data_IF_294839227673
#
_entry.id   IF_294839227673
#
_cell.length_a   1.000
_cell.length_b   1.000
_cell.length_c   1.000
_cell.angle_alpha   90.00
_cell.angle_beta   90.00
_cell.angle_gamma   90.00
#
_symmetry.space_group_name_H-M   'P 1'
#
loop_
_entity.id
_entity.type
_entity.pdbx_description
1 polymer ?
#
# COMPACT_ATOMS: atom_id res chain seq x y z
N UNK A 1 -17.19 -0.13 -11.32
CA UNK A 1 -18.32 -1.47 -10.26
C UNK A 1 -19.77 -0.31 -9.64
N UNK A 2 -19.57 0.55 -8.36
CA UNK A 2 -20.42 1.01 -8.00
C UNK A 2 -21.94 1.65 -8.71
N UNK A 3 -21.16 2.12 -9.75
CA UNK A 3 -21.71 3.06 -10.77
C UNK A 3 -22.64 1.89 -11.17
N UNK A 4 -22.17 0.75 -12.08
CA UNK A 4 -22.57 -0.28 -12.70
C UNK A 4 -23.75 -0.96 -11.99
N UNK A 5 -23.61 -0.74 -10.43
CA UNK A 5 -24.91 -1.13 -9.56
C UNK A 5 -25.85 -0.47 -9.11
N UNK A 6 -25.90 0.70 -9.48
CA UNK A 6 -26.97 1.84 -10.11
C UNK A 6 -26.63 2.63 -8.12
N UNK A 7 -25.65 2.96 -8.09
CA UNK A 7 -25.37 3.35 -6.95
C UNK A 7 -25.89 5.19 -7.48
N UNK A 8 -26.21 5.42 -6.72
CA UNK A 8 -27.16 6.96 -6.56
C UNK A 8 -26.06 8.07 -6.97
N UNK A 9 -24.57 8.05 -6.35
CA UNK A 9 -23.57 8.66 -6.15
C UNK A 9 -22.42 7.74 -5.96
N UNK A 10 -21.23 8.17 -6.25
CA UNK A 10 -19.81 7.77 -6.14
C UNK A 10 -18.78 8.20 -5.84
N UNK A 11 -18.13 8.55 -4.91
CA UNK A 11 -17.14 9.58 -4.52
C UNK A 11 -15.98 8.86 -4.03
N UNK A 12 -14.75 9.44 -4.99
CA UNK A 12 -13.31 8.69 -4.30
C UNK A 12 -12.85 9.82 -3.45
N UNK A 13 -12.62 9.52 -2.67
CA UNK A 13 -11.76 10.48 -1.74
C UNK A 13 -10.04 10.76 -1.89
N UNK A 14 -9.75 11.30 -1.95
CA UNK A 14 -8.01 11.11 -1.99
C UNK A 14 -7.17 12.27 -1.60
N UNK A 15 -6.50 12.08 -0.75
CA UNK A 15 -5.42 13.10 0.24
C UNK A 15 -4.70 13.83 -0.69
N UNK A 16 -4.31 13.91 -1.99
CA UNK A 16 -3.65 14.72 -2.83
C UNK A 16 -4.26 15.08 -3.54
N UNK A 17 -3.70 15.99 -5.09
CA UNK A 17 -4.29 16.72 -6.20
C UNK A 17 -4.49 15.37 -7.15
N UNK A 18 -4.88 15.97 -8.39
CA UNK A 18 -5.00 14.71 -9.33
C UNK A 18 -3.29 14.39 -9.97
N UNK A 19 -2.86 15.50 -10.01
CA UNK A 19 -1.35 15.03 -10.56
C UNK A 19 -0.70 14.50 -9.70
N UNK A 20 -0.43 14.72 -8.36
CA UNK A 20 0.26 13.55 -6.87
C UNK A 20 -0.14 12.59 -7.14
N UNK A 21 -1.60 11.88 -7.89
CA UNK A 21 -1.73 10.85 -7.60
C UNK A 21 -1.26 9.92 -8.65
N UNK A 22 -0.60 9.04 -7.72
CA UNK A 22 0.23 7.62 -8.47
C UNK A 22 -0.44 6.59 -9.30
N UNK A 23 -1.70 6.87 -9.57
CA UNK A 23 -2.65 6.22 -10.33
C UNK A 23 -2.21 6.47 -11.79
N UNK A 24 -3.20 5.61 -12.79
CA UNK A 24 -3.07 5.67 -13.97
C UNK A 24 -4.02 7.18 -14.57
N UNK A 25 -3.69 8.11 -14.87
CA UNK A 25 -4.24 9.12 -15.87
C UNK A 25 -5.38 8.56 -16.40
N UNK A 26 -5.26 7.45 -17.40
CA UNK A 26 -6.51 6.89 -17.70
C UNK A 26 -7.17 6.29 -17.23
N UNK A 27 -7.50 5.19 -16.29
CA UNK A 27 -8.19 5.09 -14.94
C UNK A 27 -9.15 6.19 -14.71
N UNK A 28 -8.22 7.26 -14.06
CA UNK A 28 -8.94 8.12 -13.65
C UNK A 28 -10.21 8.84 -14.38
N UNK A 29 -9.80 9.33 -15.47
CA UNK A 29 -10.86 9.91 -16.26
C UNK A 29 -11.75 8.65 -17.06
N UNK A 30 -11.60 7.46 -16.90
CA UNK A 30 -12.71 6.24 -17.45
C UNK A 30 -13.59 6.58 -16.28
N UNK A 31 -13.12 6.39 -14.96
CA UNK A 31 -14.05 6.62 -13.74
C UNK A 31 -14.52 8.07 -13.96
N UNK A 32 -14.03 9.04 -14.07
CA UNK A 32 -15.05 10.51 -13.75
C UNK A 32 -16.13 10.25 -15.30
N UNK A 33 -15.49 9.91 -16.39
CA UNK A 33 -16.39 9.67 -17.32
C UNK A 33 -17.85 8.56 -16.87
N UNK A 34 -17.48 7.80 -16.25
CA UNK A 34 -18.59 6.98 -15.51
C UNK A 34 -19.02 7.16 -14.70
N UNK A 35 -18.62 8.67 -13.95
CA UNK A 35 -19.99 9.59 -13.39
C UNK A 35 -19.34 9.26 -11.79
N UNK A 36 -17.89 8.89 -11.56
CA UNK A 36 -17.00 8.73 -10.42
C UNK A 36 -17.31 10.30 -10.04
N UNK A 37 -17.37 10.91 -8.90
CA UNK A 37 -16.37 12.64 -8.43
C UNK A 37 -15.45 12.15 -7.38
N UNK A 38 -14.70 12.43 -7.93
CA UNK A 38 -12.87 12.82 -6.97
C UNK A 38 -13.55 14.07 -5.88
N UNK A 39 -12.85 13.70 -5.19
CA UNK A 39 -12.76 14.49 -3.61
C UNK A 39 -11.62 14.85 -3.58
N UNK A 40 -10.77 15.73 -4.50
CA UNK A 40 -8.98 16.03 -4.16
C UNK A 40 -8.93 16.52 -2.88
N UNK A 41 -7.61 16.49 -2.82
CA UNK A 41 -7.21 17.16 -1.07
C UNK A 41 -7.98 17.39 -0.19
N UNK A 42 -8.41 15.76 0.70
CA UNK A 42 -9.52 15.33 0.84
C UNK A 42 -9.20 14.07 2.25
N UNK A 43 -9.30 14.14 3.38
CA UNK A 43 -8.57 13.22 4.27
C UNK A 43 -9.74 13.09 5.02
N UNK A 44 -10.32 11.53 4.75
CA UNK A 44 -11.60 11.18 6.28
C UNK A 44 -11.09 11.37 7.44
N UNK A 45 -12.08 11.96 8.50
CA UNK A 45 -11.64 11.50 9.58
C UNK A 45 -12.35 11.07 10.88
N UNK A 46 -13.71 10.57 10.83
CA UNK A 46 -14.95 10.49 11.19
C UNK A 46 -15.87 9.75 10.70
N UNK A 47 -15.90 8.62 10.60
CA UNK A 47 -17.60 7.71 9.98
C UNK A 47 -18.44 8.66 11.14
N UNK A 48 -19.62 8.82 10.86
CA UNK A 48 -20.48 9.02 11.56
C UNK A 48 -21.87 8.22 11.14
N UNK A 49 -22.53 7.68 12.38
CA UNK A 49 -23.82 7.14 12.45
C UNK A 49 -23.93 6.28 13.60
N UNK A 50 -25.22 5.53 13.96
CA UNK A 50 -25.39 5.03 15.27
C UNK A 50 -25.10 3.80 14.88
N UNK A 51 -26.16 2.49 13.47
CA UNK A 51 -26.02 1.27 13.15
C UNK A 51 -25.31 1.19 12.26
N UNK A 52 -25.36 1.85 11.94
CA UNK A 52 -24.46 1.60 10.43
C UNK A 52 -24.10 3.19 10.15
N UNK A 53 -22.77 3.09 9.02
CA UNK A 53 -22.42 4.53 8.71
C UNK A 53 -23.65 5.19 7.72
N UNK A 54 -23.67 6.80 8.16
CA UNK A 54 -24.62 7.78 7.46
C UNK A 54 -24.11 9.09 7.38
N UNK A 55 -22.78 9.23 7.66
CA UNK A 55 -21.60 10.08 6.91
C UNK A 55 -20.58 10.26 7.42
N UNK A 56 -19.81 11.10 6.81
CA UNK A 56 -18.10 11.14 6.75
C UNK A 56 -17.97 12.38 7.06
N UNK A 57 -16.96 12.91 8.44
CA UNK A 57 -16.29 13.89 8.22
C UNK A 57 -14.68 13.43 7.97
N UNK A 58 -14.46 14.89 6.80
CA UNK A 58 -14.04 14.88 6.43
C UNK A 58 -13.01 16.03 6.33
N UNK A 59 -11.04 16.30 6.25
CA UNK A 59 -10.52 16.98 6.44
C UNK A 59 -10.53 17.60 5.40
N UNK A 60 -9.91 18.81 4.80
CA UNK A 60 -9.32 19.09 3.79
C UNK A 60 -7.93 19.31 3.80
N UNK A 61 -7.07 19.29 2.60
CA UNK A 61 -5.93 18.69 2.99
C UNK A 61 -5.34 20.24 1.91
N UNK A 62 -4.35 20.56 2.79
CA UNK A 62 -2.75 21.60 1.44
C UNK A 62 -2.00 20.39 1.51
N UNK A 63 -1.12 20.64 0.13
CA UNK A 63 -0.13 19.94 0.07
C UNK A 63 1.40 21.11 0.47
N UNK A 64 2.11 19.80 1.27
CA UNK A 64 3.38 20.96 1.87
C UNK A 64 4.48 20.64 0.54
N UNK A 65 6.05 20.88 0.82
CA UNK A 65 6.74 20.40 0.14
C UNK A 65 6.86 19.06 -0.14
N UNK A 66 7.37 18.69 -1.06
CA UNK A 66 8.01 17.04 -2.07
C UNK A 66 8.75 16.45 -0.60
N UNK A 67 8.37 15.13 -0.85
CA UNK A 67 8.84 14.17 0.25
C UNK A 67 10.29 13.83 -0.52
N UNK A 68 11.03 12.73 0.01
CA UNK A 68 11.45 12.03 -0.46
C UNK A 68 12.16 11.32 -1.57
N UNK A 69 10.83 10.68 -2.10
CA UNK A 69 10.08 10.21 -3.11
C UNK A 69 9.30 11.31 -4.63
N UNK A 70 9.71 12.83 -4.05
CA UNK A 70 9.00 13.75 -4.75
C UNK A 70 7.92 14.20 -4.46
N UNK A 71 7.05 13.31 -3.91
CA UNK A 71 5.65 13.63 -3.45
C UNK A 71 5.54 15.10 -2.62
N UNK A 72 4.34 15.29 -2.74
CA UNK A 72 4.50 16.67 -1.63
C UNK A 72 3.14 15.90 -0.84
N UNK A 73 3.89 16.83 0.85
CA UNK A 73 3.58 16.20 1.70
C UNK A 73 1.79 16.16 1.67
N UNK A 74 0.97 15.40 2.41
CA UNK A 74 -0.72 16.43 2.32
C UNK A 74 -0.85 16.55 3.79
N UNK A 75 -1.08 17.77 4.67
CA UNK A 75 -0.86 18.55 5.57
C UNK A 75 -2.10 19.05 5.75
N UNK A 76 -2.85 18.21 6.47
CA UNK A 76 -4.26 18.72 7.53
C UNK A 76 -4.75 20.33 7.76
N UNK A 77 -5.74 21.11 6.46
CA UNK A 77 -6.11 21.98 7.43
C UNK A 77 -6.77 22.35 8.03
N UNK A 78 -6.45 22.94 9.34
CA UNK A 78 -7.19 23.32 10.41
C UNK A 78 -8.45 23.53 10.74
N UNK A 79 -9.72 23.68 11.02
CA UNK A 79 -10.75 24.47 10.81
C UNK A 79 -11.53 24.05 9.56
N UNK A 80 -11.48 23.44 8.73
CA UNK A 80 -12.23 22.66 7.14
C UNK A 80 -12.55 21.62 7.29
N UNK A 81 -13.16 21.00 8.24
CA UNK A 81 -13.63 19.87 8.30
C UNK A 81 -15.00 20.37 7.49
N UNK A 82 -15.99 19.37 6.84
CA UNK A 82 -16.56 19.12 6.22
C UNK A 82 -17.31 17.95 5.86
N UNK A 83 -19.29 17.73 6.33
CA UNK A 83 -19.16 16.30 6.37
C UNK A 83 -19.80 15.97 4.95
N UNK A 84 -19.45 14.63 4.56
CA UNK A 84 -19.68 14.25 3.28
C UNK A 84 -21.60 12.59 3.61
N UNK A 85 -22.44 12.80 3.21
CA UNK A 85 -23.42 11.72 3.65
C UNK A 85 -23.22 10.37 2.38
N UNK A 86 -22.86 9.36 3.19
CA UNK A 86 -22.85 8.47 2.66
C UNK A 86 -23.33 6.93 3.31
N UNK A 87 -23.69 6.28 2.56
CA UNK A 87 -24.68 4.85 3.10
C UNK A 87 -23.54 3.45 3.25
N UNK A 88 -22.59 3.96 2.78
CA UNK A 88 -21.28 3.01 2.65
C UNK A 88 -20.49 3.66 1.97
N UNK A 89 -18.75 3.52 3.31
CA UNK A 89 -17.96 4.10 2.79
C UNK A 89 -16.85 2.43 2.62
N UNK A 90 -15.98 2.60 1.71
CA UNK A 90 -14.75 1.75 1.35
C UNK A 90 -13.51 2.11 1.69
N UNK A 91 -12.24 1.64 2.58
CA UNK A 91 -11.64 1.67 2.51
C UNK A 91 -10.88 0.95 1.63
N UNK A 92 -10.10 2.13 0.32
CA UNK A 92 -9.29 1.25 -0.15
C UNK A 92 -7.78 2.22 -0.26
N UNK A 93 -7.45 1.68 0.80
CA UNK A 93 -6.12 2.12 1.40
C UNK A 93 -5.15 1.52 1.01
N UNK A 94 -3.58 1.67 1.39
CA UNK A 94 -2.63 1.14 0.78
C UNK A 94 -2.69 -0.68 1.93
N UNK A 95 -1.42 -1.00 1.13
CA UNK A 95 -1.12 -2.30 1.90
C UNK A 95 0.04 -1.56 3.38
N UNK A 96 -0.33 -2.69 4.34
CA UNK A 96 0.54 -2.44 5.31
C UNK A 96 1.17 -4.02 5.75
N UNK A 97 2.57 -4.47 5.82
CA UNK A 97 2.59 -5.28 6.36
C UNK A 97 2.53 -6.08 7.38
N UNK A 98 2.37 -7.85 7.28
CA UNK A 98 2.15 -8.22 8.57
C UNK A 98 3.42 -8.21 9.22
N UNK A 99 3.80 -8.24 10.56
CA UNK A 99 4.74 -8.32 11.61
C UNK A 99 5.26 -9.56 11.74
N UNK A 100 5.87 -10.20 10.92
CA UNK A 100 6.33 -11.52 10.58
C UNK A 100 6.99 -11.55 11.90
N UNK A 101 8.14 -11.26 12.67
CA UNK A 101 8.78 -11.39 13.23
C UNK A 101 8.22 -11.46 14.21
N UNK A 102 7.13 -11.20 14.87
CA UNK A 102 6.12 -11.74 16.21
C UNK A 102 5.48 -12.81 15.31
N UNK A 103 4.48 -12.99 14.06
CA UNK A 103 3.85 -13.81 13.99
C UNK A 103 4.68 -15.00 13.76
N UNK A 104 6.42 -15.28 13.62
CA UNK A 104 7.41 -16.20 13.42
C UNK A 104 7.63 -16.73 14.75
N UNK A 105 7.80 -15.38 15.74
CA UNK A 105 8.63 -15.68 17.44
C UNK A 105 10.01 -15.86 17.09
N UNK A 106 10.56 -15.24 15.69
CA UNK A 106 11.97 -15.12 15.14
C UNK A 106 12.34 -13.18 15.11
N UNK A 107 12.32 -13.00 16.16
CA UNK A 107 12.58 -11.33 16.67
C UNK A 107 14.11 -11.13 16.17
N UNK A 108 14.70 -11.65 15.41
CA UNK A 108 16.09 -11.75 14.77
C UNK A 108 16.09 -11.47 13.16
N UNK A 109 14.60 -11.14 12.70
CA UNK A 109 14.43 -11.06 11.16
C UNK A 109 14.57 -9.73 11.19
N UNK A 110 15.17 -8.92 10.82
CA UNK A 110 15.11 -7.81 10.24
C UNK A 110 13.65 -7.13 9.56
N UNK A 111 13.37 -5.96 9.94
CA UNK A 111 12.72 -5.30 9.01
C UNK A 111 13.25 -3.94 8.72
N UNK A 112 12.46 -3.07 8.15
CA UNK A 112 12.83 -1.48 7.72
C UNK A 112 11.55 -1.34 8.73
N UNK A 113 11.73 0.30 8.61
CA UNK A 113 10.80 1.56 9.42
C UNK A 113 9.50 1.39 8.76
N UNK A 114 9.46 0.49 7.79
CA UNK A 114 7.71 0.55 7.19
C UNK A 114 7.29 -0.61 7.41
N UNK A 115 7.86 -1.90 8.55
CA UNK A 115 7.45 -3.25 8.68
C UNK A 115 8.12 -4.30 7.80
N UNK A 116 8.42 -3.91 6.24
CA UNK A 116 8.67 -4.92 5.09
C UNK A 116 9.86 -5.82 5.94
N UNK A 117 9.87 -6.85 4.98
CA UNK A 117 11.27 -7.23 5.97
C UNK A 117 12.70 -6.88 4.70
N UNK A 118 13.50 -6.99 5.48
CA UNK A 118 14.68 -6.76 5.36
C UNK A 118 15.48 -7.65 3.89
N UNK A 119 15.66 -7.88 3.17
CA UNK A 119 16.61 -8.77 1.80
C UNK A 119 17.17 -8.00 1.27
N UNK A 120 18.38 -8.97 0.87
CA UNK A 120 19.58 -8.54 -0.20
C UNK A 120 18.72 -8.88 -1.79
N UNK A 121 18.81 -7.92 -2.13
CA UNK A 121 17.68 -7.35 -3.58
C UNK A 121 18.52 -8.45 -4.64
N UNK A 122 19.57 -8.74 -4.60
CA UNK A 122 20.38 -9.75 -5.51
C UNK A 122 19.78 -11.10 -5.40
N UNK A 123 19.76 -11.52 -4.16
CA UNK A 123 20.20 -13.16 -3.68
C UNK A 123 18.79 -13.14 -2.76
N UNK A 124 17.53 -12.31 -2.78
CA UNK A 124 16.44 -12.36 -1.71
C UNK A 124 17.00 -12.89 -0.38
N UNK A 125 17.78 -12.92 -0.17
CA UNK A 125 18.02 -13.83 0.99
C UNK A 125 18.18 -12.60 2.61
N UNK A 126 17.31 -13.17 3.63
CA UNK A 126 17.72 -12.03 4.78
C UNK A 126 18.83 -12.23 5.49
N UNK A 127 18.22 -11.21 6.67
CA UNK A 127 19.40 -11.34 7.54
C UNK A 127 19.73 -12.95 8.27
N UNK A 128 18.85 -13.33 8.27
CA UNK A 128 18.53 -15.30 8.91
C UNK A 128 19.10 -15.72 7.89
N UNK A 129 21.04 -16.57 7.64
CA UNK A 129 21.29 -17.55 7.26
C UNK A 129 19.81 -18.79 6.62
N UNK A 130 19.61 -18.73 5.10
CA UNK A 130 18.89 -20.13 4.38
C UNK A 130 17.45 -19.37 4.83
N UNK A 131 17.30 -17.81 5.48
CA UNK A 131 15.57 -17.68 5.21
C UNK A 131 15.76 -16.48 4.22
N UNK A 132 14.80 -17.05 2.95
CA UNK A 132 15.04 -15.76 1.84
C UNK A 132 13.46 -15.37 1.69
N UNK A 133 12.92 -14.04 1.48
CA UNK A 133 11.77 -13.72 1.39
C UNK A 133 11.91 -12.65 0.14
N UNK A 134 10.67 -12.58 -0.95
CA UNK A 134 10.42 -12.37 -1.86
C UNK A 134 9.20 -11.82 -2.02
N UNK A 135 9.10 -10.62 -3.06
CA UNK A 135 7.46 -9.72 -3.40
C UNK A 135 7.15 -8.87 -2.45
N UNK A 136 5.89 -8.55 -1.85
CA UNK A 136 5.27 -7.42 -1.32
C UNK A 136 6.00 -7.07 -0.13
N UNK A 137 5.96 -8.24 0.42
CA UNK A 137 7.03 -8.05 2.02
C UNK A 137 8.03 -7.63 2.34
N UNK A 138 9.06 -7.49 1.11
CA UNK A 138 10.01 -6.61 0.82
C UNK A 138 9.69 -5.51 0.38
N UNK A 139 9.13 -5.21 -0.83
CA UNK A 139 9.17 -4.32 -1.48
C UNK A 139 8.27 -3.30 -0.83
N UNK A 140 7.23 -3.64 0.11
CA UNK A 140 5.94 -2.78 -0.21
C UNK A 140 4.98 -3.28 -1.32
N UNK A 141 3.84 -2.58 -1.16
CA UNK A 141 3.02 -2.86 -2.15
C UNK A 141 3.39 -2.25 -3.64
N UNK A 142 3.96 -3.39 -4.73
CA UNK A 142 4.38 -3.42 -5.69
C UNK A 142 3.36 -3.95 -6.89
N UNK A 143 3.63 -4.14 -8.11
CA UNK A 143 3.67 -4.72 -9.37
C UNK A 143 3.57 -5.95 -9.27
N UNK A 144 3.11 -6.73 -9.75
CA UNK A 144 2.57 -8.56 -9.51
C UNK A 144 4.11 -8.69 -10.61
N UNK A 145 4.64 -8.18 -11.46
CA UNK A 145 5.43 -8.51 -12.09
C UNK A 145 6.83 -8.19 -11.28
N UNK A 146 6.96 -7.60 -10.62
CA UNK A 146 8.31 -7.10 -9.49
C UNK A 146 7.67 -9.11 -8.58
N UNK A 147 7.12 -8.71 -8.24
CA UNK A 147 6.91 -10.32 -7.27
C UNK A 147 7.16 -11.27 -7.91
N UNK A 148 6.69 -11.71 -9.24
CA UNK A 148 7.22 -12.82 -10.24
C UNK A 148 8.71 -12.71 -10.39
N UNK A 149 9.52 -11.57 -10.82
CA UNK A 149 11.13 -11.47 -10.70
C UNK A 149 11.64 -11.84 -9.33
N UNK A 150 11.14 -11.14 -8.05
CA UNK A 150 11.86 -11.95 -6.72
C UNK A 150 11.21 -13.22 -6.54
N UNK A 151 10.36 -13.73 -6.87
CA UNK A 151 9.97 -15.40 -6.44
C UNK A 151 11.38 -16.63 -7.30
N UNK A 152 11.26 -15.84 -8.70
CA UNK A 152 12.47 -16.41 -9.62
C UNK A 152 14.10 -16.36 -9.20
N UNK A 153 13.92 -15.07 -8.91
CA UNK A 153 15.21 -14.98 -7.47
C UNK A 153 15.88 -15.35 -6.53
N UNK A 154 14.81 -15.49 -5.50
CA UNK A 154 14.54 -16.04 -4.88
C UNK A 154 14.65 -17.59 -4.91
N UNK A 155 13.98 -18.37 -5.77
CA UNK A 155 14.05 -19.52 -6.31
C UNK A 155 15.72 -20.02 -6.74
N UNK A 156 16.72 -19.38 -7.38
CA UNK A 156 17.63 -19.54 -8.12
C UNK A 156 18.92 -19.47 -6.60
N UNK A 157 18.82 -18.22 -5.60
CA UNK A 157 19.27 -18.89 -4.55
C UNK A 157 19.18 -19.37 -3.53
N UNK A 158 17.90 -19.61 -3.37
CA UNK A 158 17.41 -20.82 -2.31
C UNK A 158 18.26 -22.67 -3.08
N UNK A 159 18.35 -22.63 -4.55
CA UNK A 159 18.67 -24.32 -4.95
C UNK A 159 20.37 -23.31 -5.15
N UNK A 160 21.27 -22.59 -5.10
CA UNK A 160 22.40 -22.25 -5.02
C UNK A 160 23.20 -22.66 -3.53
N UNK A 161 21.96 -22.25 -2.51
CA UNK A 161 22.27 -22.17 -0.76
C UNK A 161 22.16 -23.75 -0.89
N UNK A 162 21.49 -24.32 -1.24
CA UNK A 162 21.10 -26.28 -0.71
C UNK A 162 22.64 -26.54 -1.51
N UNK A 163 22.83 -25.89 -2.58
CA UNK A 163 23.91 -27.38 -3.11
C UNK A 163 25.47 -26.73 -2.49
N UNK A 164 25.09 -25.84 -2.00
CA UNK A 164 26.66 -25.41 -1.53
C UNK A 164 26.77 -25.70 0.47
N UNK A 165 25.54 -26.09 0.80
CA UNK A 165 25.42 -26.87 2.10
C UNK A 165 25.55 -28.84 1.75
N UNK A 166 25.04 -28.95 0.94
CA UNK A 166 25.42 -30.25 0.04
C UNK A 166 26.78 -30.93 0.27
N UNK A 167 27.45 -29.51 -0.57
CA UNK A 167 28.99 -30.04 -0.84
C UNK A 167 29.82 -29.91 0.44
N UNK A 168 29.69 -28.98 1.55
CA UNK A 168 30.10 -28.92 2.86
C UNK A 168 29.45 -30.12 3.72
N UNK A 169 28.74 -30.75 3.76
CA UNK A 169 28.53 -32.17 4.56
C UNK A 169 28.58 -33.12 3.46
N UNK A 170 29.32 -33.31 2.46
CA UNK A 170 30.32 -34.18 1.90
C UNK A 170 32.18 -34.31 1.90
N UNK A 171 32.42 -33.15 2.37
CA UNK A 171 33.90 -32.74 2.81
C UNK A 171 34.58 -33.05 3.93
#
# INVERSE_FOLDING_TARGET
>A
TSIRQDAKSVKCLYRRDKVNMPGSAREVANAEEEGVEFVWLSSPKEFKGTNKVESLLVDKIELGDPDESGRRKPIIKENSEFEIKADLVIKALGFDPEELPKLFQEERLQVTKWGTIKADFDTMETNIPGVFAAGDIVRGASLVVWAIKDGRDAALSISNYLQLKQKQKVA
#
